data_IF_112347844367
#
_entry.id   IF_112347844367
#
_cell.length_a   1.000
_cell.length_b   1.000
_cell.length_c   1.000
_cell.angle_alpha   90.00
_cell.angle_beta   90.00
_cell.angle_gamma   90.00
#
_symmetry.space_group_name_H-M   'P 1'
#
loop_
_entity.id
_entity.type
_entity.pdbx_description
1 polymer ?
#
# COMPACT_ATOMS: atom_id res chain seq x y z
N UNK A 1 -9.49 -20.82 -2.98
CA UNK A 1 -8.57 -20.61 -1.50
C UNK A 1 -8.99 -20.62 -0.43
N UNK A 2 -8.82 -21.11 -0.20
CA UNK A 2 -10.24 -20.95 1.30
C UNK A 2 -9.50 -20.03 2.80
N UNK A 3 -11.02 -19.38 2.75
CA UNK A 3 -10.94 -18.14 3.63
C UNK A 3 -10.28 -18.28 4.89
N UNK A 4 -10.55 -19.77 5.37
CA UNK A 4 -9.70 -20.15 6.31
C UNK A 4 -8.28 -20.31 6.60
N UNK A 5 -7.22 -20.29 5.73
CA UNK A 5 -6.22 -20.18 5.21
C UNK A 5 -5.74 -18.59 5.24
N UNK A 6 -6.68 -17.82 4.78
CA UNK A 6 -6.28 -16.18 4.58
C UNK A 6 -6.24 -15.74 6.32
N UNK A 7 -7.55 -16.43 7.09
CA UNK A 7 -7.61 -15.85 8.24
C UNK A 7 -6.72 -16.57 9.11
N UNK A 8 -6.14 -17.79 9.07
CA UNK A 8 -5.04 -18.44 9.60
C UNK A 8 -3.62 -17.37 9.43
N UNK A 9 -3.45 -16.80 8.09
CA UNK A 9 -1.90 -16.27 7.68
C UNK A 9 -2.12 -15.14 8.38
N UNK A 10 -3.43 -14.69 8.77
CA UNK A 10 -3.64 -12.98 9.03
C UNK A 10 -2.91 -13.52 10.53
N UNK A 11 -4.04 -14.26 11.67
CA UNK A 11 -3.26 -14.10 12.83
C UNK A 11 -1.87 -14.44 12.65
N UNK A 12 -0.77 -15.32 12.42
CA UNK A 12 0.35 -15.47 12.09
C UNK A 12 1.11 -14.02 11.85
N UNK A 13 1.01 -13.27 11.03
CA UNK A 13 0.78 -12.17 10.40
C UNK A 13 1.20 -10.80 11.71
N UNK A 14 -0.30 -10.87 12.42
CA UNK A 14 -0.16 -10.27 13.78
C UNK A 14 0.49 -10.34 14.65
N UNK A 15 0.83 -11.49 15.12
CA UNK A 15 0.95 -11.82 16.28
C UNK A 15 2.39 -11.91 16.44
N UNK A 16 3.47 -11.88 15.30
CA UNK A 16 4.51 -11.10 15.10
C UNK A 16 5.15 -10.09 15.52
N UNK A 17 4.39 -9.48 15.35
CA UNK A 17 4.88 -7.73 15.81
C UNK A 17 3.36 -7.20 16.35
N UNK A 18 2.33 -7.53 17.24
CA UNK A 18 1.37 -7.13 17.56
C UNK A 18 2.04 -5.54 17.89
N UNK A 19 1.05 -4.85 17.53
CA UNK A 19 0.27 -3.22 17.84
C UNK A 19 1.69 -3.03 16.83
N UNK A 20 2.47 -3.15 16.08
CA UNK A 20 3.29 -2.86 14.81
C UNK A 20 3.00 -3.06 13.31
N UNK A 21 1.81 -2.63 13.14
CA UNK A 21 1.31 -2.92 11.34
C UNK A 21 2.80 -2.68 10.42
N UNK A 22 3.41 -1.67 11.07
CA UNK A 22 4.68 -1.62 9.65
C UNK A 22 5.87 -2.58 10.05
N UNK A 23 5.69 -3.41 10.97
CA UNK A 23 6.63 -4.82 10.90
C UNK A 23 6.00 -6.02 10.10
N UNK A 24 4.56 -5.67 9.78
CA UNK A 24 4.19 -6.84 9.19
C UNK A 24 4.43 -7.40 8.08
N UNK A 25 4.01 -8.92 7.28
CA UNK A 25 4.80 -8.93 5.75
C UNK A 25 3.64 -8.66 5.01
N UNK A 26 2.57 -8.10 5.82
CA UNK A 26 1.41 -7.96 4.67
C UNK A 26 0.20 -7.47 5.63
N UNK A 27 -0.38 -6.19 4.87
CA UNK A 27 -1.17 -5.28 5.70
C UNK A 27 -2.63 -5.32 4.21
N UNK A 28 -3.74 -5.53 5.20
CA UNK A 28 -5.22 -5.45 4.28
C UNK A 28 -6.24 -5.13 5.23
N UNK A 29 -5.94 -4.10 6.05
CA UNK A 29 -7.00 -3.34 6.83
C UNK A 29 -6.52 -2.28 6.73
N UNK A 30 -7.67 -1.36 6.13
CA UNK A 30 -7.69 -0.12 5.68
C UNK A 30 -7.11 1.19 6.81
N UNK A 31 -7.21 0.88 7.82
CA UNK A 31 -6.76 1.83 8.87
C UNK A 31 -5.08 1.72 9.34
N UNK A 32 -4.59 0.16 9.26
CA UNK A 32 -3.38 -0.12 9.64
C UNK A 32 -2.70 0.34 8.90
N UNK A 33 -3.13 0.64 7.20
CA UNK A 33 -2.17 0.98 6.11
C UNK A 33 -2.38 2.20 6.03
N UNK A 34 -3.42 2.67 5.96
CA UNK A 34 -3.75 4.28 6.03
C UNK A 34 -2.28 4.93 7.51
N UNK A 35 -2.87 4.42 9.12
CA UNK A 35 -1.80 4.93 9.47
C UNK A 35 -0.09 4.48 9.31
N UNK A 36 0.38 3.47 8.78
CA UNK A 36 1.66 2.92 8.15
C UNK A 36 1.49 4.00 7.44
N UNK A 37 1.29 4.33 6.56
CA UNK A 37 1.58 5.25 4.69
C UNK A 37 1.90 6.52 5.99
N UNK A 38 0.71 7.08 6.09
CA UNK A 38 0.77 7.97 6.83
C UNK A 38 2.24 8.90 8.04
N UNK A 39 2.23 7.66 8.61
CA UNK A 39 3.56 7.98 9.58
C UNK A 39 4.95 7.25 8.87
N UNK A 40 4.91 6.78 7.83
CA UNK A 40 5.83 6.39 6.89
C UNK A 40 7.03 5.28 7.67
N UNK A 41 6.04 4.90 8.46
CA UNK A 41 6.21 3.53 9.70
C UNK A 41 6.54 2.15 8.76
N UNK A 42 6.07 2.34 7.55
CA UNK A 42 7.13 0.49 6.66
C UNK A 42 7.72 0.14 7.53
N UNK A 43 8.37 -0.71 7.08
CA UNK A 43 9.92 -1.40 7.38
C UNK A 43 9.91 -2.25 5.58
N UNK A 44 11.42 -2.85 5.42
CA UNK A 44 11.32 -3.62 5.07
C UNK A 44 10.45 -4.87 4.98
N UNK A 45 10.03 -5.27 6.05
CA UNK A 45 9.40 -6.51 6.22
C UNK A 45 8.18 -6.54 5.25
N UNK A 46 7.78 -4.99 4.91
CA UNK A 46 6.31 -5.33 4.83
C UNK A 46 6.56 -5.77 2.67
N UNK A 47 5.96 -6.69 2.65
CA UNK A 47 6.23 -7.44 1.33
C UNK A 47 4.80 -6.99 0.34
N UNK A 48 3.20 -7.04 1.15
CA UNK A 48 2.40 -6.59 0.99
C UNK A 48 1.42 -5.79 1.06
N UNK A 49 1.09 -4.86 0.40
CA UNK A 49 -0.04 -3.68 0.66
C UNK A 49 -1.22 -3.65 0.18
N UNK A 50 -2.35 -3.88 0.71
CA UNK A 50 -3.83 -4.39 0.22
C UNK A 50 -4.91 -3.45 1.30
N UNK A 51 -5.89 -3.62 0.80
CA UNK A 51 -6.92 -3.05 1.72
C UNK A 51 -7.16 -1.36 1.85
N UNK A 52 -6.35 -0.70 0.90
CA UNK A 52 -6.57 0.90 0.28
C UNK A 52 -8.00 0.73 -0.52
N UNK A 53 -9.08 0.43 0.01
CA UNK A 53 -10.20 0.91 -0.85
C UNK A 53 -10.70 2.40 -0.17
N UNK A 54 -11.01 2.99 -0.90
CA UNK A 54 -11.47 4.38 -0.47
C UNK A 54 -12.75 4.52 -1.07
N UNK A 55 -13.71 4.23 -0.99
CA UNK A 55 -15.29 4.74 -1.71
C UNK A 55 -16.12 5.98 -2.34
N UNK A 56 -15.24 7.17 -1.23
CA UNK A 56 -15.60 7.98 -1.80
C UNK A 56 -14.35 9.46 -1.03
N UNK A 57 -13.16 8.93 -1.24
CA UNK A 57 -12.18 9.84 -0.82
C UNK A 57 -11.16 9.93 -1.77
N UNK A 58 -10.52 11.01 -2.36
CA UNK A 58 -9.09 11.41 -3.39
C UNK A 58 -8.07 11.34 -1.79
N UNK A 59 -7.96 10.14 -1.54
CA UNK A 59 -6.67 10.10 -0.30
C UNK A 59 -5.12 9.95 -1.08
N UNK A 60 -4.61 11.16 -0.29
CA UNK A 60 -2.98 11.28 -1.36
C UNK A 60 -1.94 10.56 -0.25
N UNK A 61 -1.06 9.74 -0.58
CA UNK A 61 0.55 9.02 0.28
C UNK A 61 1.23 10.26 -0.28
N UNK A 62 2.49 10.01 0.26
CA UNK A 62 3.62 10.49 -0.43
C UNK A 62 4.76 8.91 -1.15
N UNK A 63 5.16 9.01 -1.87
CA UNK A 63 5.74 8.33 -2.28
C UNK A 63 6.73 8.08 -1.41
N UNK A 64 7.47 8.70 -0.73
CA UNK A 64 8.63 8.60 0.44
C UNK A 64 7.57 7.62 1.73
N UNK A 65 6.70 7.32 1.80
CA UNK A 65 6.29 6.29 2.48
C UNK A 65 6.37 5.11 2.04
N UNK A 66 7.25 4.72 0.78
CA UNK A 66 7.17 3.08 0.48
C UNK A 66 8.97 3.56 0.74
N UNK A 67 9.96 4.36 0.87
CA UNK A 67 10.97 4.60 0.73
C UNK A 67 11.84 3.13 1.20
N UNK A 68 11.44 2.89 2.74
CA UNK A 68 12.10 1.86 3.65
C UNK A 68 11.24 0.68 3.25
N UNK A 69 9.93 0.47 2.31
CA UNK A 69 9.48 -1.16 2.56
C UNK A 69 10.45 -1.71 1.11
N UNK A 70 12.13 -1.68 1.01
CA UNK A 70 12.41 -2.23 0.08
C UNK A 70 12.08 -3.92 -0.34
N UNK A 71 11.20 -4.34 0.02
CA UNK A 71 10.89 -5.96 -0.24
C UNK A 71 9.43 -5.95 -0.39
N UNK A 72 9.18 -4.44 -0.54
CA UNK A 72 7.39 -4.56 -0.82
C UNK A 72 7.21 -5.17 -2.50
N UNK A 73 6.56 -6.15 -3.00
CA UNK A 73 6.40 -6.43 -3.64
C UNK A 73 4.81 -6.75 -4.57
N UNK A 74 4.09 -6.88 -3.59
CA UNK A 74 2.21 -6.67 -3.98
C UNK A 74 1.87 -4.86 -3.38
N UNK A 75 1.17 -4.13 -4.71
CA UNK A 75 0.82 -3.16 -4.10
C UNK A 75 -0.24 -3.23 -4.90
N UNK A 76 -1.59 -2.48 -4.02
CA UNK A 76 -3.65 -2.87 -4.53
C UNK A 76 -3.63 -0.96 -4.04
N UNK A 77 -3.74 -0.38 -5.24
CA UNK A 77 -4.47 1.07 -5.11
C UNK A 77 -6.16 1.43 -5.56
N UNK A 78 -6.76 1.60 -4.51
CA UNK A 78 -8.29 2.24 -5.29
C UNK A 78 -8.50 3.49 -4.82
N UNK A 79 -8.82 4.43 -6.21
CA UNK A 79 -8.65 5.80 -5.91
C UNK A 79 -8.00 6.49 -4.68
N UNK A 80 -6.82 6.31 -4.98
CA UNK A 80 -6.01 7.08 -4.42
C UNK A 80 -4.64 7.66 -5.20
N UNK A 81 -4.22 8.83 -4.76
CA UNK A 81 -2.96 9.83 -5.36
C UNK A 81 -1.88 9.39 -4.52
N UNK A 82 -1.13 9.31 -5.67
CA UNK A 82 0.58 9.33 -4.90
C UNK A 82 1.49 10.44 -5.18
N UNK A 83 1.82 11.23 -4.50
CA UNK A 83 2.61 12.29 -4.60
C UNK A 83 3.62 12.75 -4.14
N UNK A 84 4.60 12.83 -5.08
CA UNK A 84 6.04 13.13 -5.51
C UNK A 84 6.97 12.20 -5.94
N UNK A 85 8.27 11.77 -6.11
CA UNK A 85 8.91 11.31 -7.15
C UNK A 85 8.98 9.43 -7.17
N UNK A 86 8.57 9.02 -7.83
CA UNK A 86 8.03 7.92 -8.36
C UNK A 86 9.70 7.00 -8.11
N UNK A 87 10.59 7.97 -7.82
CA UNK A 87 11.91 7.11 -7.61
C UNK A 87 11.70 6.53 -5.88
N UNK A 88 11.11 6.77 -4.97
CA UNK A 88 10.39 5.94 -3.87
C UNK A 88 9.68 5.04 -3.95
N UNK A 89 9.52 4.22 -4.95
CA UNK A 89 8.64 2.94 -5.54
C UNK A 89 9.47 2.50 -4.40
N UNK A 90 9.32 1.35 -4.11
CA UNK A 90 9.97 -0.35 -4.50
C UNK A 90 10.50 -1.05 -5.53
N UNK A 91 11.87 -0.74 -5.74
CA UNK A 91 12.11 -2.01 -6.80
C UNK A 91 12.23 -2.92 -7.54
N UNK A 92 11.12 -3.97 -6.05
CA UNK A 92 11.11 -5.26 -5.85
C UNK A 92 9.36 -5.16 -6.56
N UNK A 93 8.82 -4.63 -6.70
CA UNK A 93 7.45 -4.33 -6.77
C UNK A 93 7.20 -5.33 -8.15
N UNK A 94 6.19 -6.36 -8.07
CA UNK A 94 6.25 -6.91 -8.67
C UNK A 94 4.97 -7.27 -9.54
N UNK A 95 3.41 -6.74 -8.04
CA UNK A 95 2.53 -6.70 -8.98
C UNK A 95 2.08 -5.50 -8.57
N UNK A 96 1.59 -4.04 -9.26
CA UNK A 96 0.92 -2.97 -9.34
C UNK A 96 -0.58 -3.24 -9.66
N UNK A 97 -1.74 -2.79 -9.25
CA UNK A 97 -3.26 -2.62 -9.51
C UNK A 97 -3.66 -1.38 -8.53
N UNK A 98 -4.34 -0.50 -9.66
CA UNK A 98 -3.87 0.80 -9.48
C UNK A 98 -5.01 1.13 -9.86
N UNK A 99 -6.22 1.26 -9.40
CA UNK A 99 -8.22 1.30 -9.95
C UNK A 99 -8.45 3.08 -9.55
N UNK A 100 -9.02 3.56 -10.65
CA UNK A 100 -9.20 5.20 -10.62
C UNK A 100 -7.91 5.85 -9.86
N UNK A 101 -7.00 5.41 -10.76
CA UNK A 101 -6.06 6.68 -10.65
C UNK A 101 -6.54 8.28 -11.01
N UNK A 102 -6.03 9.13 -10.17
CA UNK A 102 -6.59 10.48 -10.98
C UNK A 102 -5.42 11.41 -11.22
N UNK A 103 -4.55 10.64 -11.84
CA UNK A 103 -3.52 11.14 -13.09
C UNK A 103 -4.11 10.63 -14.56
N UNK A 104 -5.09 10.47 -14.79
CA UNK A 104 -5.54 10.13 -16.14
C UNK A 104 -6.46 10.98 -16.58
N UNK A 105 -6.32 12.25 -16.13
CA UNK A 105 -6.38 13.17 -17.58
C UNK A 105 -5.54 13.86 -17.95
N UNK A 106 -5.36 13.04 -19.31
CA UNK A 106 -4.34 13.42 -20.30
C UNK A 106 -5.03 15.04 -20.54
N UNK A 107 -3.29 15.64 -20.43
CA UNK A 107 -3.41 17.17 -21.14
C UNK A 107 -3.79 17.21 -22.49
N UNK A 108 -5.03 16.97 -22.63
CA UNK A 108 -5.74 17.23 -24.20
C UNK A 108 -4.78 18.77 -24.25
N UNK A 109 -3.99 19.29 -24.13
CA UNK A 109 -3.24 20.29 -25.42
C UNK A 109 -4.50 20.49 -26.45
N UNK A 110 -5.12 21.39 -26.46
CA UNK A 110 -6.20 21.99 -27.56
C UNK A 110 -4.80 22.79 -27.89
N UNK A 111 -4.31 22.63 -29.17
CA UNK A 111 -3.48 23.29 -30.25
C UNK A 111 -5.05 24.63 -30.47
#
# INVERSE_FOLDING_TARGET
MHDLLREMAKVIICEKSFGHPGKWSRLWNLQDVTDVLRNKSGTEEVEGLSGLWFQRSNKSFSTEAFANMKKLRLLYLYNIELNGEYKHLPKELKWLRWYRCPQMTFLINQD
#
